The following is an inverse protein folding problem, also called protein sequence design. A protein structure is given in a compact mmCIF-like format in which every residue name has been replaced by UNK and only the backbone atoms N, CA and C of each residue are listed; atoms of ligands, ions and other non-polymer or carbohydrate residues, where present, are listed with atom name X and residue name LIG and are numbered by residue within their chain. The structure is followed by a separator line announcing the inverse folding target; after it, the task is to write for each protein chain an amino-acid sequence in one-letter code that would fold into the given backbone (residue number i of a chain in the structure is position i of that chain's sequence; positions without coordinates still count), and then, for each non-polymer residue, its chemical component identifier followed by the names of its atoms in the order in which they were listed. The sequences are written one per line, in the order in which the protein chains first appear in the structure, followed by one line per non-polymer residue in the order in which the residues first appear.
data_IF_959331676478
#
_entry.id   IF_959331676478
#
_cell.length_a   1.000
_cell.length_b   1.000
_cell.length_c   1.000
_cell.angle_alpha   90.00
_cell.angle_beta   90.00
_cell.angle_gamma   90.00
#
_symmetry.space_group_name_H-M   'P 1'
#
loop_
_entity.id
_entity.type
_entity.pdbx_description
1 polymer ?
#
# COMPACT_ATOMS: atom_id res chain seq x y z
N UNK A 1 18.05 -17.36 -23.33
CA UNK A 1 19.37 -17.59 -23.07
C UNK A 1 19.46 -18.52 -21.86
N UNK A 2 20.20 -19.59 -21.73
CA UNK A 2 20.03 -20.70 -21.11
C UNK A 2 21.21 -20.39 -19.71
N UNK A 3 21.17 -21.12 -18.52
CA UNK A 3 22.17 -20.91 -17.72
C UNK A 3 23.29 -21.27 -17.74
N UNK A 4 24.08 -22.11 -18.95
CA UNK A 4 25.07 -21.90 -19.33
C UNK A 4 25.79 -20.79 -20.21
N UNK A 5 24.98 -20.11 -21.13
CA UNK A 5 25.21 -19.00 -21.74
C UNK A 5 25.99 -17.64 -20.76
N UNK A 6 25.02 -17.74 -19.56
CA UNK A 6 25.30 -16.48 -18.50
C UNK A 6 26.29 -17.40 -17.45
N UNK A 7 27.13 -18.62 -17.84
CA UNK A 7 27.76 -19.42 -16.94
C UNK A 7 27.29 -19.26 -15.21
N UNK A 8 25.99 -18.73 -15.51
CA UNK A 8 25.41 -19.08 -14.17
C UNK A 8 25.80 -20.44 -12.80
N UNK A 9 26.37 -21.25 -13.64
CA UNK A 9 26.67 -22.66 -12.95
C UNK A 9 27.46 -22.56 -12.03
N UNK A 10 28.90 -21.39 -12.57
CA UNK A 10 30.27 -21.31 -11.69
C UNK A 10 29.81 -20.56 -11.05
N UNK A 11 28.91 -19.56 -10.83
CA UNK A 11 28.60 -18.25 -10.28
C UNK A 11 28.43 -19.13 -8.76
N UNK A 12 27.25 -19.62 -9.12
CA UNK A 12 25.97 -20.34 -7.85
C UNK A 12 27.17 -20.92 -7.81
N UNK A 13 27.89 -22.06 -8.20
CA UNK A 13 28.84 -22.95 -7.61
C UNK A 13 29.91 -22.56 -6.33
N UNK A 14 30.50 -21.32 -6.65
CA UNK A 14 31.13 -20.59 -5.78
C UNK A 14 30.28 -19.97 -4.81
N UNK A 15 29.09 -19.14 -4.88
CA UNK A 15 28.49 -18.63 -3.82
C UNK A 15 28.09 -19.48 -3.04
N UNK A 16 27.99 -20.85 -2.97
CA UNK A 16 27.40 -21.76 -1.89
C UNK A 16 28.22 -22.38 -1.40
N UNK A 17 29.55 -22.40 -2.12
CA UNK A 17 30.59 -23.00 -1.37
C UNK A 17 31.65 -22.51 -0.58
N UNK A 18 32.23 -21.57 -1.77
CA UNK A 18 33.40 -20.27 -1.12
C UNK A 18 33.20 -19.09 -0.42
N UNK A 19 32.13 -18.47 -1.15
CA UNK A 19 31.39 -17.41 -0.76
C UNK A 19 31.43 -17.07 1.09
N UNK A 20 32.03 -16.27 1.59
CA UNK A 20 31.93 -15.77 2.76
C UNK A 20 30.62 -15.68 3.40
N UNK A 21 29.32 -15.64 2.49
CA UNK A 21 27.78 -16.17 2.98
C UNK A 21 27.55 -16.61 3.02
N UNK A 22 28.08 -18.05 1.89
CA UNK A 22 27.73 -19.43 1.84
C UNK A 22 26.37 -19.38 2.73
N UNK A 23 26.43 -19.79 3.89
CA UNK A 23 25.82 -20.22 4.62
C UNK A 23 24.71 -19.54 5.10
N UNK A 24 24.19 -18.46 4.50
CA UNK A 24 23.13 -17.33 4.97
C UNK A 24 22.67 -16.47 3.20
N UNK A 25 23.10 -16.95 2.04
CA UNK A 25 22.32 -16.64 1.09
C UNK A 25 21.51 -17.44 0.68
N UNK A 26 20.72 -17.05 0.00
CA UNK A 26 19.73 -17.53 -1.23
C UNK A 26 19.04 -16.79 -2.11
N UNK A 27 19.41 -17.81 -3.39
CA UNK A 27 19.28 -17.43 -4.82
C UNK A 27 17.74 -17.56 -5.60
N UNK A 28 17.06 -16.94 -5.90
CA UNK A 28 16.01 -16.92 -6.75
C UNK A 28 16.10 -17.90 -7.66
N UNK A 29 15.19 -18.04 -8.55
CA UNK A 29 14.99 -18.77 -9.58
C UNK A 29 15.60 -18.54 -11.41
N UNK A 30 16.30 -17.73 -11.20
CA UNK A 30 16.15 -16.64 -12.57
C UNK A 30 17.37 -16.77 -12.98
N UNK A 31 18.01 -17.48 -13.32
CA UNK A 31 19.76 -17.87 -13.64
C UNK A 31 19.70 -18.14 -14.83
N UNK A 32 18.88 -18.26 -15.81
CA UNK A 32 18.64 -18.35 -17.39
C UNK A 32 17.56 -19.33 -17.35
N UNK A 33 17.10 -19.54 -18.81
CA UNK A 33 15.82 -19.40 -19.30
C UNK A 33 15.44 -20.99 -19.32
N UNK A 34 16.43 -21.83 -18.52
CA UNK A 34 15.76 -23.48 -18.09
C UNK A 34 15.75 -23.39 -16.55
N UNK A 35 16.01 -22.14 -15.95
CA UNK A 35 16.26 -22.55 -14.60
C UNK A 35 14.96 -22.06 -13.89
N UNK A 36 13.80 -21.51 -14.41
CA UNK A 36 12.86 -20.98 -13.55
C UNK A 36 11.68 -22.30 -12.85
N UNK A 37 11.17 -22.51 -11.97
CA UNK A 37 10.07 -23.04 -11.31
C UNK A 37 11.44 -24.63 -11.20
N UNK A 38 12.48 -24.48 -11.34
CA UNK A 38 13.46 -25.78 -11.18
C UNK A 38 14.76 -25.45 -10.05
N UNK A 39 15.13 -24.86 -10.26
CA UNK A 39 16.53 -24.01 -9.91
C UNK A 39 17.11 -22.98 -9.10
N UNK A 40 16.63 -22.71 -7.57
CA UNK A 40 16.87 -21.86 -6.86
C UNK A 40 16.43 -21.80 -5.66
N UNK A 41 17.15 -21.58 -4.87
CA UNK A 41 16.43 -21.34 -2.89
C UNK A 41 15.64 -21.22 -2.92
N UNK A 42 14.53 -20.30 -3.54
CA UNK A 42 13.14 -20.35 -4.09
C UNK A 42 12.65 -20.14 -5.11
N UNK A 43 11.22 -19.79 -6.06
CA UNK A 43 11.08 -19.79 -7.29
C UNK A 43 10.03 -18.91 -6.84
N UNK A 44 10.68 -17.98 -7.92
CA UNK A 44 9.61 -16.82 -8.62
C UNK A 44 9.04 -17.58 -9.87
N UNK A 45 9.43 -18.71 -10.43
CA UNK A 45 8.75 -19.05 -11.94
C UNK A 45 9.01 -18.12 -13.43
N UNK A 46 7.33 -17.14 -12.77
CA UNK A 46 7.22 -16.55 -14.18
C UNK A 46 6.72 -14.79 -13.46
N UNK A 47 6.71 -14.22 -14.05
CA UNK A 47 6.26 -12.79 -13.48
C UNK A 47 5.11 -12.93 -12.79
N UNK A 48 4.62 -12.45 -11.57
CA UNK A 48 3.71 -12.48 -10.71
C UNK A 48 3.17 -13.88 -10.51
N UNK A 49 4.19 -14.36 -10.43
CA UNK A 49 3.88 -15.97 -9.58
C UNK A 49 2.99 -16.24 -8.72
N UNK A 50 1.58 -16.59 -8.99
CA UNK A 50 0.71 -16.81 -8.04
C UNK A 50 0.35 -18.35 -7.86
N UNK A 51 0.94 -19.21 -7.56
CA UNK A 51 0.95 -20.62 -7.83
C UNK A 51 -0.70 -21.23 -7.49
N UNK A 52 -1.53 -20.46 -6.71
CA UNK A 52 -2.78 -21.09 -6.44
C UNK A 52 -3.04 -22.48 -5.41
N UNK A 53 -2.10 -22.97 -4.90
CA UNK A 53 -2.16 -24.13 -4.67
C UNK A 53 -0.94 -23.96 -3.47
N UNK A 54 -0.80 -24.99 -2.07
CA UNK A 54 0.46 -25.32 -1.59
C UNK A 54 1.41 -25.46 -2.06
N UNK A 55 2.56 -25.15 -2.31
CA UNK A 55 3.87 -25.27 -2.89
C UNK A 55 4.80 -26.23 -1.61
N UNK A 56 5.37 -27.78 -2.27
CA UNK A 56 6.13 -28.25 -1.89
C UNK A 56 8.08 -27.24 -1.62
N UNK A 57 8.12 -26.49 -2.28
CA UNK A 57 9.36 -25.55 -2.16
C UNK A 57 8.83 -23.72 -2.12
N UNK A 58 10.11 -23.63 -1.63
CA UNK A 58 9.75 -22.03 -1.00
C UNK A 58 9.62 -21.00 -2.48
N UNK A 59 8.75 -19.94 -2.26
CA UNK A 59 8.15 -19.03 -3.60
C UNK A 59 8.28 -18.11 -2.39
N UNK A 60 8.78 -17.03 -3.97
CA UNK A 60 8.22 -15.91 -4.25
C UNK A 60 6.99 -14.93 -4.78
N UNK A 61 6.46 -14.19 -4.68
CA UNK A 61 6.19 -13.15 -6.02
C UNK A 61 6.67 -12.17 -5.59
N UNK A 62 6.96 -11.42 -7.05
CA UNK A 62 7.04 -10.28 -7.62
C UNK A 62 6.01 -9.38 -8.62
N UNK A 63 5.57 -8.60 -7.98
CA UNK A 63 4.95 -7.87 -8.98
C UNK A 63 4.79 -6.26 -8.89
N UNK A 64 4.19 -5.88 -9.74
CA UNK A 64 4.30 -4.60 -10.20
C UNK A 64 3.01 -3.52 -9.71
N UNK A 65 2.89 -2.59 -9.58
CA UNK A 65 2.25 -1.00 -9.26
C UNK A 65 1.47 -1.06 -10.81
N UNK A 66 1.78 -1.26 -11.70
CA UNK A 66 0.86 -1.13 -12.75
C UNK A 66 0.67 -3.02 -13.25
N UNK A 67 -0.37 -3.37 -13.65
CA UNK A 67 -0.52 -4.02 -14.41
C UNK A 67 0.49 -4.43 -15.67
N UNK A 68 0.53 -3.53 -16.08
CA UNK A 68 1.07 -3.11 -17.71
C UNK A 68 2.42 -2.89 -17.55
N UNK A 69 3.26 -2.47 -16.44
CA UNK A 69 4.43 -2.41 -16.73
C UNK A 69 5.42 -2.42 -15.06
N UNK A 70 6.26 -2.50 -14.98
CA UNK A 70 7.34 -2.48 -14.09
C UNK A 70 8.31 -0.97 -14.09
N UNK A 71 8.19 -0.65 -14.95
CA UNK A 71 8.62 0.81 -15.10
C UNK A 71 7.56 1.85 -14.32
N UNK A 72 7.82 3.11 -14.33
CA UNK A 72 6.99 4.05 -14.27
C UNK A 72 6.44 4.25 -15.12
N UNK A 73 4.82 4.67 -15.00
CA UNK A 73 3.62 5.02 -15.76
C UNK A 73 2.97 6.06 -15.43
N UNK A 74 2.46 7.06 -16.23
CA UNK A 74 1.82 8.38 -15.21
C UNK A 74 0.16 7.78 -15.05
N UNK A 75 -0.48 6.50 -15.57
CA UNK A 75 -1.44 6.41 -15.43
C UNK A 75 -1.91 4.80 -14.59
N UNK A 76 -1.86 5.27 -13.25
CA UNK A 76 -1.52 4.16 -12.59
C UNK A 76 -2.29 3.41 -11.31
N UNK A 77 -2.86 2.19 -11.48
CA UNK A 77 -3.98 1.66 -10.27
C UNK A 77 -3.46 0.57 -9.27
N UNK A 78 -3.46 0.81 -7.91
CA UNK A 78 -2.77 0.27 -6.90
C UNK A 78 -3.54 -1.02 -6.30
N UNK A 79 -3.40 -2.04 -6.05
CA UNK A 79 -4.12 -3.15 -5.30
C UNK A 79 -3.04 -3.81 -4.86
N UNK A 80 -1.90 -3.85 -3.61
CA UNK A 80 -1.09 -4.99 -2.93
C UNK A 80 -0.26 -3.65 -2.22
N UNK A 81 0.82 -4.57 -1.96
CA UNK A 81 2.17 -4.04 -1.06
C UNK A 81 3.14 -4.05 -2.22
N UNK A 82 3.70 -2.55 -1.60
CA UNK A 82 4.78 -1.26 -2.45
C UNK A 82 5.79 -2.31 -2.30
N UNK A 83 7.02 -2.54 -3.25
CA UNK A 83 8.30 -2.72 -3.29
C UNK A 83 8.95 -1.74 -3.85
N UNK A 84 9.68 -0.89 -3.11
CA UNK A 84 9.82 0.81 -3.83
C UNK A 84 11.39 0.04 -4.14
N UNK A 85 11.93 -0.12 -5.80
CA UNK A 85 13.31 0.16 -5.76
C UNK A 85 13.99 1.15 -6.15
N UNK A 86 15.31 1.55 -5.85
CA UNK A 86 16.22 2.79 -6.13
C UNK A 86 17.76 2.48 -6.84
N UNK A 87 18.31 3.11 -7.29
CA UNK A 87 19.44 3.00 -8.37
C UNK A 87 20.49 3.00 -7.86
N UNK A 88 21.57 3.12 -6.56
CA UNK A 88 22.85 3.95 -6.27
C UNK A 88 23.43 4.07 -7.74
N UNK A 89 24.14 5.21 -7.73
CA UNK A 89 25.40 5.67 -8.75
C UNK A 89 26.73 3.97 -8.71
N UNK A 90 27.61 4.36 -9.85
CA UNK A 90 28.33 3.27 -9.78
C UNK A 90 29.10 3.45 -8.58
N UNK A 91 29.17 4.35 -8.01
CA UNK A 91 30.85 3.90 -6.82
C UNK A 91 29.49 3.46 -5.23
N UNK A 92 28.26 2.73 -6.06
CA UNK A 92 27.20 2.70 -4.27
C UNK A 92 26.80 3.52 -3.59
N UNK A 93 26.74 4.82 -4.53
CA UNK A 93 26.12 5.79 -3.81
C UNK A 93 24.56 6.65 -3.77
N UNK A 94 23.68 6.12 -3.25
CA UNK A 94 22.66 6.87 -3.19
C UNK A 94 22.03 8.69 -3.63
N UNK A 95 21.91 8.70 -4.89
CA UNK A 95 21.97 9.88 -4.74
C UNK A 95 20.67 10.60 -4.04
N UNK A 96 21.34 12.09 -3.50
CA UNK A 96 20.81 12.87 -2.87
C UNK A 96 18.90 13.08 -3.21
N UNK A 97 18.49 13.12 -3.65
CA UNK A 97 17.30 13.36 -4.71
C UNK A 97 16.70 11.41 -4.25
N UNK A 98 17.11 10.52 -4.24
CA UNK A 98 16.75 9.35 -3.92
C UNK A 98 16.74 9.37 -2.78
N UNK A 99 17.53 9.95 -1.85
CA UNK A 99 17.63 9.97 0.16
C UNK A 99 16.37 11.12 0.48
N UNK A 100 16.18 12.34 -0.18
CA UNK A 100 15.45 13.20 0.10
C UNK A 100 13.77 12.57 -0.12
N UNK A 101 12.91 12.00 -1.03
CA UNK A 101 12.01 11.23 -1.87
C UNK A 101 11.90 10.23 -0.81
N UNK A 102 12.73 9.09 -0.24
CA UNK A 102 12.51 8.01 0.71
C UNK A 102 12.50 8.64 2.25
N UNK A 103 13.02 10.06 2.40
CA UNK A 103 13.10 10.57 3.56
C UNK A 103 11.05 10.76 3.80
N UNK A 104 10.87 11.63 2.50
CA UNK A 104 9.34 12.09 2.54
C UNK A 104 8.34 11.15 2.54
N UNK A 105 8.76 9.98 1.84
CA UNK A 105 7.58 8.37 1.88
C UNK A 105 7.87 8.34 3.13
N UNK A 106 9.09 7.74 3.98
CA UNK A 106 9.45 7.82 5.91
C UNK A 106 8.41 8.57 6.79
N UNK A 107 8.80 9.91 6.76
CA UNK A 107 7.56 10.70 7.37
C UNK A 107 6.34 10.97 7.25
N UNK A 108 5.95 10.13 5.98
CA UNK A 108 4.72 10.13 5.51
C UNK A 108 3.48 9.19 6.29
N UNK A 109 4.65 7.75 5.96
CA UNK A 109 4.45 6.55 6.16
C UNK A 109 4.31 6.28 8.22
N UNK A 110 5.72 7.10 8.64
CA UNK A 110 5.31 7.31 10.25
C UNK A 110 4.15 7.83 10.26
N UNK A 111 3.96 8.84 10.30
CA UNK A 111 2.70 9.71 10.61
C UNK A 111 1.39 8.91 10.43
N UNK A 112 1.22 7.72 9.29
CA UNK A 112 -0.23 7.33 8.82
C UNK A 112 0.00 5.84 8.61
N UNK A 113 0.92 5.37 9.80
CA UNK A 113 1.55 3.79 9.81
C UNK A 113 -0.21 2.78 10.44
N UNK A 114 -1.02 3.67 10.65
CA UNK A 114 -2.15 2.69 10.99
C UNK A 114 -3.02 2.70 9.85
N UNK A 115 -2.90 3.64 9.23
CA UNK A 115 -4.12 3.62 8.09
C UNK A 115 -3.40 2.69 6.68
N UNK A 116 -1.98 2.44 6.82
CA UNK A 116 -1.28 1.73 5.73
C UNK A 116 -0.84 -0.23 6.32
N UNK A 117 -0.73 0.00 7.34
CA UNK A 117 0.41 -1.64 7.68
C UNK A 117 -1.24 -1.84 8.58
N UNK A 118 -0.95 -3.33 8.15
CA UNK A 118 -2.56 -4.16 8.75
C UNK A 118 -3.75 -4.07 8.29
N UNK A 119 -4.35 -2.67 7.13
CA UNK A 119 -5.32 -2.43 7.00
C UNK A 119 -5.79 -3.70 5.26
N UNK A 120 -6.92 -3.23 5.32
CA UNK A 120 -7.73 -4.15 4.11
C UNK A 120 -8.27 -3.00 3.26
N UNK A 121 -8.76 -3.52 2.40
CA UNK A 121 -9.17 -2.37 1.53
C UNK A 121 -10.98 -2.56 1.88
N UNK A 122 -11.76 -1.18 1.82
CA UNK A 122 -12.82 -1.46 2.62
C UNK A 122 -13.40 -1.55 1.32
N UNK A 123 -15.54 -1.83 1.36
CA UNK A 123 -16.20 -2.06 0.33
C UNK A 123 -15.86 -1.20 -0.71
N UNK A 124 -15.46 -0.30 -0.66
CA UNK A 124 -14.89 0.82 -2.22
C UNK A 124 -14.47 1.05 -2.28
N UNK A 125 -12.89 1.06 -3.25
CA UNK A 125 -11.46 1.20 -3.28
C UNK A 125 -11.57 2.39 -3.37
N UNK A 126 -12.20 3.46 -4.16
CA UNK A 126 -12.10 5.19 -4.34
C UNK A 126 -13.80 5.84 -4.55
N UNK A 127 -13.47 7.18 -4.15
CA UNK A 127 -14.87 7.72 -4.51
C UNK A 127 -14.79 8.09 -5.90
N UNK A 128 -15.78 8.44 -6.31
CA UNK A 128 -16.23 8.90 -7.86
C UNK A 128 -15.27 9.79 -8.30
N UNK A 129 -14.02 10.81 -7.34
CA UNK A 129 -13.36 11.21 -8.18
C UNK A 129 -12.01 10.76 -8.51
N UNK A 130 -11.87 9.69 -8.02
CA UNK A 130 -10.69 9.05 -8.36
C UNK A 130 -8.97 9.88 -7.58
N UNK A 131 -9.37 10.84 -6.96
CA UNK A 131 -8.50 11.56 -5.71
C UNK A 131 -8.58 10.86 -4.80
N UNK A 132 -10.04 10.36 -4.14
CA UNK A 132 -9.55 9.53 -3.24
C UNK A 132 -9.90 7.98 -3.05
N UNK A 133 -8.84 7.65 -2.34
CA UNK A 133 -9.03 6.13 -2.05
C UNK A 133 -8.91 5.71 -0.57
N UNK A 134 -9.40 4.22 -0.56
CA UNK A 134 -9.81 3.93 0.80
C UNK A 134 -9.28 2.54 1.16
N UNK A 135 -9.04 2.71 2.12
CA UNK A 135 -8.44 1.37 3.25
C UNK A 135 -9.43 1.73 4.72
N UNK A 136 -9.09 0.35 5.30
CA UNK A 136 -9.62 0.30 6.35
C UNK A 136 -9.38 -0.93 6.88
N UNK A 137 -9.49 -0.66 9.14
CA UNK A 137 -9.33 -1.74 9.85
C UNK A 137 -10.68 -2.29 10.33
N UNK A 138 -10.52 -3.04 11.25
CA UNK A 138 -11.48 -4.00 11.82
C UNK A 138 -11.00 -3.79 13.33
N UNK A 139 -11.80 -3.05 14.18
CA UNK A 139 -11.68 -3.55 15.34
C UNK A 139 -11.26 -4.54 16.12
N UNK A 140 -12.32 -5.58 16.60
CA UNK A 140 -11.84 -6.81 16.50
C UNK A 140 -12.11 -7.65 15.57
N UNK A 141 -11.11 -8.17 14.84
CA UNK A 141 -10.84 -9.26 13.99
C UNK A 141 -11.24 -10.62 14.26
N UNK A 142 -11.43 -10.77 15.35
CA UNK A 142 -11.45 -12.36 15.79
C UNK A 142 -12.80 -13.06 15.73
N UNK A 143 -12.71 -14.28 14.57
CA UNK A 143 -13.51 -14.79 13.82
C UNK A 143 -13.91 -13.94 13.01
N UNK A 144 -13.26 -13.08 12.14
CA UNK A 144 -13.07 -13.24 10.65
C UNK A 144 -12.04 -13.41 9.73
N UNK A 145 -12.97 -14.60 8.41
CA UNK A 145 -11.92 -15.20 7.31
C UNK A 145 -10.80 -14.05 7.23
N UNK A 146 -9.28 -14.83 7.46
CA UNK A 146 -8.19 -14.11 7.43
C UNK A 146 -7.73 -13.55 6.61
N UNK A 147 -8.32 -14.66 5.16
CA UNK A 147 -7.87 -14.43 3.53
C UNK A 147 -9.13 -13.34 3.10
N UNK A 148 -9.60 -12.55 3.42
CA UNK A 148 -11.08 -11.94 3.25
C UNK A 148 -9.96 -10.84 2.33
N UNK A 149 -10.44 -10.64 0.93
CA UNK A 149 -9.86 -9.48 0.54
C UNK A 149 -10.39 -7.98 0.51
N UNK A 150 -11.09 -8.41 1.07
CA UNK A 150 -11.71 -6.51 1.50
C UNK A 150 -12.66 -6.54 2.99
N UNK A 151 -12.73 -5.41 3.71
CA UNK A 151 -13.07 -5.78 5.61
C UNK A 151 -15.17 -5.34 4.87
N UNK A 152 -15.61 -6.07 5.31
CA UNK A 152 -17.87 -5.53 5.39
C UNK A 152 -17.85 -4.11 5.93
N UNK A 153 -17.96 -3.41 5.85
CA UNK A 153 -18.59 -2.07 6.75
C UNK A 153 -19.47 -2.45 7.67
N UNK A 154 -19.38 -2.10 8.41
CA UNK A 154 -20.12 -2.41 10.01
C UNK A 154 -20.05 -0.70 10.98
N UNK A 155 -20.83 -0.43 11.77
CA UNK A 155 -20.71 0.38 12.34
C UNK A 155 -20.06 0.90 13.55
N UNK A 156 -19.68 -0.33 14.05
CA UNK A 156 -18.98 -0.64 15.82
C UNK A 156 -17.80 -1.21 15.02
N UNK A 157 -17.25 -1.63 14.43
CA UNK A 157 -16.15 -2.32 13.84
C UNK A 157 -15.73 -1.79 12.83
N UNK A 158 -15.96 -1.45 12.07
CA UNK A 158 -15.02 -1.14 11.08
C UNK A 158 -14.40 0.45 11.09
N UNK A 159 -13.59 0.88 10.42
CA UNK A 159 -12.73 2.02 10.75
C UNK A 159 -12.48 2.15 9.24
N UNK A 160 -12.64 3.33 8.68
CA UNK A 160 -12.16 3.65 7.40
C UNK A 160 -11.42 4.72 7.54
N UNK A 161 -10.31 4.79 6.30
CA UNK A 161 -8.93 5.65 6.14
C UNK A 161 -9.34 6.43 4.79
N UNK A 162 -9.65 7.28 4.44
CA UNK A 162 -9.60 8.10 3.21
C UNK A 162 -8.84 8.70 2.98
N UNK A 163 -7.88 7.93 2.00
CA UNK A 163 -6.52 8.90 1.47
C UNK A 163 -6.91 10.08 0.20
N UNK A 164 -6.94 11.40 0.78
CA UNK A 164 -7.23 12.49 0.08
C UNK A 164 -5.81 13.04 -1.17
N UNK A 165 -5.44 12.70 -1.81
CA UNK A 165 -4.38 12.82 -2.86
C UNK A 165 -4.38 13.99 -3.68
N UNK A 166 -5.41 15.12 -3.17
CA UNK A 166 -4.82 16.51 -3.53
C UNK A 166 -5.53 17.49 -2.55
N UNK A 167 -5.36 18.57 -2.53
CA UNK A 167 -5.81 19.20 -1.78
C UNK A 167 -7.01 20.56 -2.21
N UNK A 168 -8.35 20.12 -1.69
CA UNK A 168 -9.08 20.60 -2.10
C UNK A 168 -9.65 22.46 -2.31
N UNK A 169 -9.74 22.83 -3.81
CA UNK A 169 -9.36 24.48 -3.59
C UNK A 169 -10.67 25.37 -2.73
N UNK A 170 -11.66 24.56 -2.50
CA UNK A 170 -12.95 25.10 -1.52
C UNK A 170 -13.17 24.95 -0.24
N UNK A 171 -11.53 24.31 0.38
CA UNK A 171 -11.44 23.53 1.45
C UNK A 171 -12.73 22.72 1.76
N UNK A 172 -13.33 21.78 1.11
CA UNK A 172 -14.42 20.64 1.59
C UNK A 172 -14.08 19.49 0.27
N UNK A 173 -14.25 18.54 1.52
CA UNK A 173 -13.86 16.80 1.20
C UNK A 173 -15.30 16.83 0.92
N UNK A 174 -15.25 16.05 -0.22
CA UNK A 174 -16.65 15.18 -0.12
C UNK A 174 -16.50 14.09 -0.29
N UNK A 175 -17.26 13.11 0.41
CA UNK A 175 -17.06 11.32 0.42
C UNK A 175 -17.87 10.93 0.30
N UNK A 176 -18.65 10.45 -1.16
CA UNK A 176 -19.72 10.35 -1.70
C UNK A 176 -20.83 8.90 -0.52
N UNK A 177 -19.46 7.86 -0.95
CA UNK A 177 -19.92 6.33 -0.64
C UNK A 177 -19.67 6.23 1.13
N UNK A 178 -19.83 7.43 1.71
CA UNK A 178 -19.98 6.81 3.52
C UNK A 178 -20.75 7.61 3.88
N UNK A 179 -21.68 6.57 4.61
CA UNK A 179 -23.19 7.22 4.83
C UNK A 179 -22.82 7.43 6.70
N UNK A 180 -23.14 8.35 6.31
CA UNK A 180 -23.06 9.02 7.89
C UNK A 180 -24.05 8.76 8.97
N UNK A 181 -23.39 8.72 10.45
CA UNK A 181 -24.52 8.34 11.64
C UNK A 181 -24.38 9.58 12.87
N UNK A 182 -25.50 9.58 13.99
CA UNK A 182 -24.69 10.78 14.90
C UNK A 182 -24.27 10.47 15.29
N UNK A 183 -22.74 9.48 15.30
CA UNK A 183 -21.74 8.66 16.13
C UNK A 183 -20.94 9.09 14.75
N UNK A 184 -20.98 9.30 13.91
CA UNK A 184 -19.67 9.36 12.86
C UNK A 184 -18.67 10.74 13.54
N UNK A 185 -17.57 10.16 13.27
CA UNK A 185 -16.52 11.29 13.54
C UNK A 185 -15.48 10.39 12.55
N UNK A 186 -15.34 12.42 12.47
CA UNK A 186 -14.07 12.38 11.17
C UNK A 186 -12.77 12.78 11.90
N UNK A 187 -11.94 12.87 11.47
CA UNK A 187 -10.45 12.85 12.79
C UNK A 187 -9.45 12.85 10.77
N UNK A 188 -9.00 14.59 11.42
CA UNK A 188 -7.47 14.48 10.62
C UNK A 188 -6.19 13.14 11.29
N UNK A 189 -6.35 12.55 10.49
CA UNK A 189 -4.53 11.53 10.63
C UNK A 189 -3.39 11.93 10.75
N UNK A 190 -2.71 11.17 11.43
CA UNK A 190 -0.89 12.10 11.08
C UNK A 190 -0.86 12.95 11.32
N UNK A 191 -1.73 14.31 12.00
CA UNK A 191 -0.90 15.74 12.15
C UNK A 191 -0.10 15.37 13.27
N UNK A 192 1.25 15.01 13.12
CA UNK A 192 2.36 15.21 14.68
C UNK A 192 1.65 14.94 15.93
N UNK A 193 0.77 13.73 16.04
CA UNK A 193 0.29 13.50 17.44
C UNK A 193 -1.10 14.01 17.48
N UNK A 194 -1.37 15.56 17.48
CA UNK A 194 -2.95 15.61 17.32
C UNK A 194 -4.00 14.94 16.83
N UNK A 195 -4.78 14.44 17.07
CA UNK A 195 -6.19 14.32 16.50
C UNK A 195 -7.31 15.36 16.74
N UNK A 196 -7.38 15.89 15.54
CA UNK A 196 -8.08 17.15 14.75
C UNK A 196 -9.71 16.95 14.44
N UNK A 197 -10.58 16.70 15.07
CA UNK A 197 -11.51 16.45 14.98
C UNK A 197 -12.48 17.24 13.06
N UNK A 198 -12.80 16.47 12.54
CA UNK A 198 -13.56 18.31 11.30
C UNK A 198 -14.86 17.99 11.74
N UNK A 199 -15.69 19.20 11.78
CA UNK A 199 -16.78 19.31 11.30
C UNK A 199 -17.49 18.53 9.75
N UNK A 200 -18.47 17.89 9.72
CA UNK A 200 -18.88 17.19 8.77
C UNK A 200 -20.70 18.01 8.56
N UNK A 201 -20.90 18.04 7.44
CA UNK A 201 -22.40 18.05 7.09
C UNK A 201 -23.18 16.90 6.03
N UNK A 202 -24.26 16.51 6.11
CA UNK A 202 -24.79 15.78 5.12
C UNK A 202 -25.64 16.42 4.17
N UNK A 203 -24.50 16.52 2.99
CA UNK A 203 -25.38 17.38 2.18
C UNK A 203 -26.50 16.81 1.30
N UNK A 204 -26.56 15.40 0.94
CA UNK A 204 -27.04 14.63 0.04
C UNK A 204 -28.00 13.65 0.93
N UNK A 205 -29.30 14.13 0.98
CA UNK A 205 -30.57 13.56 1.59
C UNK A 205 -30.73 12.48 1.28
N UNK A 206 -30.82 11.90 0.01
CA UNK A 206 -31.24 10.44 -0.69
C UNK A 206 -30.67 9.44 -0.58
N UNK A 207 -29.27 9.59 -0.69
CA UNK A 207 -27.96 8.39 -1.23
C UNK A 207 -27.02 8.34 -0.51
N UNK A 208 -26.78 8.99 0.64
CA UNK A 208 -25.41 8.58 1.79
C UNK A 208 -24.35 9.81 1.24
N UNK A 209 -23.43 10.23 1.57
CA UNK A 209 -22.35 10.68 1.47
C UNK A 209 -21.87 12.00 2.57
N UNK A 210 -20.77 12.17 2.85
CA UNK A 210 -20.51 13.59 3.73
C UNK A 210 -19.76 14.31 3.17
N UNK A 211 -19.61 15.17 3.62
CA UNK A 211 -18.65 16.66 3.22
C UNK A 211 -18.26 17.15 4.61
N UNK A 212 -17.17 17.24 4.73
CA UNK A 212 -16.15 17.57 5.56
C UNK A 212 -15.66 18.88 5.41
N UNK A 213 -15.15 19.89 5.89
CA UNK A 213 -14.51 21.15 5.96
C UNK A 213 -13.55 20.88 7.04
N UNK A 214 -12.65 21.74 5.80
CA UNK A 214 -11.22 21.62 6.13
C UNK A 214 -10.06 22.79 6.57
N UNK A 215 -11.24 24.10 6.10
CA UNK A 215 -10.94 25.12 6.80
C UNK A 215 -9.73 25.82 7.79
N UNK A 216 -10.26 24.90 9.03
CA UNK A 216 -9.64 25.38 10.13
C UNK A 216 -7.97 24.50 10.15
N UNK A 217 -7.65 23.81 9.40
CA UNK A 217 -6.77 23.08 9.28
C UNK A 217 -5.02 23.73 8.58
N UNK A 218 -4.31 24.32 9.25
CA UNK A 218 -2.96 24.56 9.03
C UNK A 218 -2.11 23.72 8.16
N UNK A 219 -1.77 23.90 7.48
CA UNK A 219 -0.63 22.77 6.06
C UNK A 219 0.25 22.81 6.74
N UNK A 220 0.89 23.23 8.12
CA UNK A 220 2.03 23.51 8.93
C UNK A 220 1.91 22.12 9.53
N UNK A 221 0.62 21.85 10.10
CA UNK A 221 0.65 20.48 10.92
C UNK A 221 0.74 19.20 10.22
N UNK A 222 0.97 19.11 9.00
CA UNK A 222 1.40 18.04 8.30
C UNK A 222 2.54 17.88 7.45
N UNK A 223 2.70 16.32 7.67
CA UNK A 223 3.77 15.43 7.31
C UNK A 223 4.00 15.95 5.65
N UNK A 224 3.15 16.07 5.10
CA UNK A 224 3.44 16.34 3.82
C UNK A 224 2.22 17.34 2.80
N UNK A 225 2.58 17.63 2.12
CA UNK A 225 1.37 18.80 1.12
C UNK A 225 1.02 17.69 0.35
N UNK A 226 1.14 16.54 -0.09
CA UNK A 226 0.99 16.12 -1.31
C UNK A 226 -0.17 15.58 -1.17
N UNK A 227 -0.32 14.73 0.32
CA UNK A 227 -1.62 14.20 0.85
C UNK A 227 -2.34 14.38 2.02
N UNK A 228 -3.02 13.88 2.50
CA UNK A 228 -3.45 13.91 3.50
C UNK A 228 -4.44 12.07 4.14
N UNK A 229 -4.38 11.87 4.92
CA UNK A 229 -5.37 11.03 5.52
C UNK A 229 -6.56 11.18 6.52
N UNK A 230 -7.87 11.23 6.65
CA UNK A 230 -8.92 11.16 7.07
C UNK A 230 -9.55 9.74 7.73
N UNK A 231 -9.36 9.61 9.04
CA UNK A 231 -9.61 8.54 10.04
C UNK A 231 -11.47 8.71 10.02
N UNK A 232 -12.03 7.86 9.43
CA UNK A 232 -13.22 7.81 9.86
C UNK A 232 -13.77 6.82 10.65
N UNK A 233 -14.81 7.05 11.57
CA UNK A 233 -15.07 5.95 12.62
C UNK A 233 -16.78 6.26 13.19
N UNK A 234 -17.54 5.44 12.72
CA UNK A 234 -19.05 5.05 13.20
C UNK A 234 -20.28 5.52 11.79
N UNK A 235 -19.22 5.12 11.05
CA UNK A 235 -19.88 5.17 9.91
C UNK A 235 -21.41 4.11 9.67
N UNK A 236 -22.35 4.35 8.51
CA UNK A 236 -23.41 3.28 8.72
C UNK A 236 -23.10 2.13 8.20
N UNK A 237 -23.65 0.60 8.20
CA UNK A 237 -23.53 -0.68 7.86
C UNK A 237 -23.97 -0.31 6.47
N UNK A 238 -22.79 -1.01 5.49
CA UNK A 238 -23.09 -1.25 4.02
C UNK A 238 -22.93 -2.44 3.65
N UNK A 239 -23.54 -3.16 2.71
CA UNK A 239 -23.82 -4.53 2.56
C UNK A 239 -23.19 -4.51 0.97
#
# INVERSE_FOLDING_TARGET
MNSSYWRSTEFLAWLYNESPVKDTVVTNDRWGGDTPCKHGGYYTCVDRYLPGTLQTHKWEDADTLDYSSWGYRRTMGVRGNYLLNFGPDHNGRVLPIFEERLRGIGSFVNAHNEAIFATKPWIFQNDSDSTIWYTSQVRNDTGLDPYRLYNNQTQDNTIIYAFVLEWPIDNLVNLQLVIPTTKTTVNLFGSNGQNITLPWTQPFQLNGGIQIDITGVSLNKFPSTDAFVLKIEYAADQN
#
